data_IF_733150134467
#
_entry.id   IF_733150134467
#
_cell.length_a   1.000
_cell.length_b   1.000
_cell.length_c   1.000
_cell.angle_alpha   90.00
_cell.angle_beta   90.00
_cell.angle_gamma   90.00
#
_symmetry.space_group_name_H-M   'P 1'
#
loop_
_entity.id
_entity.type
_entity.pdbx_description
1 polymer ?
#
# COMPACT_ATOMS: atom_id res chain seq x y z
N UNK A 1 -30.73 -9.85 5.12
CA UNK A 1 -29.61 -9.47 5.60
C UNK A 1 -29.44 -8.26 5.77
N UNK A 2 -28.63 -8.18 6.94
CA UNK A 2 -28.58 -6.52 8.02
C UNK A 2 -27.33 -6.25 6.80
N UNK A 3 -27.49 -4.48 7.20
CA UNK A 3 -26.72 -3.76 6.36
C UNK A 3 -24.90 -4.59 6.51
N UNK A 4 -24.78 -4.64 7.85
CA UNK A 4 -23.63 -4.79 8.34
C UNK A 4 -23.37 -6.37 6.79
N UNK A 5 -24.34 -7.14 7.08
CA UNK A 5 -23.91 -8.55 6.25
C UNK A 5 -23.67 -7.85 4.63
N UNK A 6 -24.50 -7.70 4.42
CA UNK A 6 -24.28 -7.16 3.03
C UNK A 6 -22.98 -6.25 2.75
N UNK A 7 -22.40 -5.13 3.54
CA UNK A 7 -21.23 -4.61 3.40
C UNK A 7 -20.15 -5.92 3.69
N UNK A 8 -20.29 -6.61 4.32
CA UNK A 8 -19.06 -8.45 4.96
C UNK A 8 -19.31 -8.74 3.61
N UNK A 9 -20.37 -8.97 2.85
CA UNK A 9 -20.18 -9.66 1.12
C UNK A 9 -19.83 -9.05 0.30
N UNK A 10 -20.06 -7.48 0.37
CA UNK A 10 -19.58 -6.44 -0.53
C UNK A 10 -18.12 -6.37 -0.64
N UNK A 11 -17.43 -6.23 0.97
CA UNK A 11 -15.90 -5.99 0.49
C UNK A 11 -15.45 -7.52 0.59
N UNK A 12 -16.08 -8.81 0.54
CA UNK A 12 -15.49 -9.69 -0.26
C UNK A 12 -15.59 -9.51 -1.65
N UNK A 13 -16.62 -9.17 -2.29
CA UNK A 13 -16.83 -9.11 -3.74
C UNK A 13 -15.79 -7.91 -4.24
N UNK A 14 -15.38 -6.91 -3.55
CA UNK A 14 -14.40 -5.90 -4.22
C UNK A 14 -13.05 -6.40 -4.09
N UNK A 15 -12.78 -7.25 -3.31
CA UNK A 15 -11.12 -7.69 -3.30
C UNK A 15 -10.93 -9.12 -4.49
N UNK A 16 -12.25 -9.39 -5.73
CA UNK A 16 -12.18 -10.21 -6.43
C UNK A 16 -11.79 -9.67 -7.64
N UNK A 17 -11.24 -10.04 -8.35
CA UNK A 17 -11.15 -9.58 -10.13
C UNK A 17 -12.07 -10.24 -11.08
N UNK A 18 -13.08 -9.14 -11.56
CA UNK A 18 -13.47 -9.36 -12.77
C UNK A 18 -12.82 -9.72 -14.07
N UNK A 19 -12.81 -11.26 -14.32
CA UNK A 19 -12.04 -11.91 -15.86
C UNK A 19 -13.13 -12.44 -16.53
N UNK A 20 -13.27 -11.79 -17.65
CA UNK A 20 -14.30 -12.22 -18.75
C UNK A 20 -15.40 -12.68 -18.10
N UNK A 21 -16.10 -11.64 -17.15
CA UNK A 21 -17.62 -11.53 -16.46
C UNK A 21 -17.40 -12.65 -15.43
N UNK A 22 -16.43 -13.46 -15.11
CA UNK A 22 -16.10 -14.35 -13.74
C UNK A 22 -15.54 -13.67 -12.34
N UNK A 23 -15.72 -13.47 -11.83
CA UNK A 23 -14.92 -13.21 -10.53
C UNK A 23 -13.68 -14.32 -9.95
N UNK A 24 -12.63 -14.17 -10.00
CA UNK A 24 -11.43 -14.92 -10.27
C UNK A 24 -11.18 -14.11 -8.65
N UNK A 25 -11.26 -14.55 -7.63
CA UNK A 25 -10.93 -14.50 -6.73
C UNK A 25 -8.92 -14.36 -6.52
N UNK A 26 -8.42 -13.01 -5.85
CA UNK A 26 -7.32 -12.67 -5.73
C UNK A 26 -6.90 -12.92 -4.59
N UNK A 27 -5.06 -13.16 -4.41
CA UNK A 27 -4.60 -13.44 -3.03
C UNK A 27 -5.13 -12.23 -1.50
N UNK A 28 -5.30 -11.22 -2.61
CA UNK A 28 -5.89 -10.33 -1.14
C UNK A 28 -6.85 -9.79 -0.18
N UNK A 29 -7.76 -10.95 -0.65
CA UNK A 29 -8.73 -11.00 0.54
C UNK A 29 -7.97 -11.63 2.07
N UNK A 30 -7.29 -12.37 1.98
CA UNK A 30 -6.59 -13.11 3.52
C UNK A 30 -5.76 -11.53 3.79
N UNK A 31 -4.86 -10.99 2.90
CA UNK A 31 -3.87 -10.07 3.52
C UNK A 31 -5.12 -8.54 4.15
N UNK A 32 -6.20 -8.58 3.94
CA UNK A 32 -6.79 -7.54 5.00
C UNK A 32 -6.82 -7.62 6.07
N UNK A 33 -7.30 -9.02 6.27
CA UNK A 33 -7.17 -9.19 8.20
C UNK A 33 -6.26 -8.58 8.97
N UNK A 34 -4.42 -9.01 8.00
CA UNK A 34 -3.12 -8.82 8.68
C UNK A 34 -2.96 -6.99 8.52
N UNK A 35 -3.68 -6.42 7.65
CA UNK A 35 -3.90 -4.97 7.50
C UNK A 35 -4.56 -4.27 8.65
N UNK A 36 -5.66 -4.56 8.69
CA UNK A 36 -6.61 -4.24 9.82
C UNK A 36 -6.21 -4.80 11.17
N UNK A 37 -5.59 -6.11 11.52
CA UNK A 37 -5.05 -6.41 12.30
C UNK A 37 -3.74 -5.33 13.09
N UNK A 38 -2.71 -4.97 12.01
CA UNK A 38 -2.16 -3.83 11.64
C UNK A 38 -2.46 -2.65 12.18
N UNK A 39 -3.30 -1.92 11.57
CA UNK A 39 -4.00 -0.66 11.95
C UNK A 39 -4.66 -0.70 13.42
N UNK A 40 -5.16 -1.68 13.66
CA UNK A 40 -5.75 -1.65 14.94
C UNK A 40 -5.05 -1.80 16.29
N UNK A 41 -4.22 -2.99 16.48
CA UNK A 41 -3.92 -3.58 17.54
C UNK A 41 -1.94 -3.42 16.92
N UNK A 42 -1.34 -3.98 16.36
CA UNK A 42 -0.11 -4.02 15.95
C UNK A 42 0.68 -3.00 16.03
N UNK A 43 -0.23 -1.65 15.41
CA UNK A 43 0.51 -0.13 15.33
C UNK A 43 0.82 0.59 16.83
N UNK A 44 0.23 -0.08 17.74
CA UNK A 44 0.01 0.28 19.14
C UNK A 44 0.73 -0.34 19.88
N UNK A 45 1.49 -1.68 19.81
CA UNK A 45 2.06 -2.39 20.59
C UNK A 45 3.93 -1.47 20.71
N UNK A 46 3.88 -1.77 22.19
CA UNK A 46 5.10 -0.85 22.96
C UNK A 46 6.37 -0.98 22.25
N UNK A 47 6.39 -2.31 21.64
CA UNK A 47 7.63 -3.24 21.34
C UNK A 47 8.30 -2.54 19.97
N UNK A 48 7.57 -2.54 19.41
CA UNK A 48 7.23 -1.92 18.13
C UNK A 48 8.18 -0.25 18.04
N UNK A 49 7.84 0.39 19.14
CA UNK A 49 8.20 2.08 19.15
C UNK A 49 7.65 1.99 17.59
N UNK A 50 6.73 2.58 17.35
CA UNK A 50 6.02 3.08 16.55
C UNK A 50 6.03 4.69 16.56
N UNK A 51 5.99 5.45 15.50
CA UNK A 51 4.85 6.56 15.66
C UNK A 51 3.64 6.97 16.47
N UNK A 52 3.53 7.81 17.12
CA UNK A 52 2.26 7.78 17.68
C UNK A 52 0.94 8.80 16.66
N UNK A 53 0.11 8.92 16.34
CA UNK A 53 -0.92 9.45 16.43
C UNK A 53 -1.00 9.43 14.42
N UNK A 54 -1.08 7.86 14.03
CA UNK A 54 -1.03 7.35 12.82
C UNK A 54 -2.00 7.84 11.79
N UNK A 55 -1.87 8.33 11.00
CA UNK A 55 -2.97 8.44 9.90
C UNK A 55 -2.23 7.50 8.47
N UNK A 56 -3.39 6.93 8.72
CA UNK A 56 -3.70 6.27 7.13
C UNK A 56 -4.29 6.29 6.06
N UNK A 57 -4.56 5.70 4.95
CA UNK A 57 -6.04 5.58 3.97
C UNK A 57 -4.83 6.84 3.12
N UNK A 58 -3.48 6.80 3.39
CA UNK A 58 -2.69 8.04 1.96
C UNK A 58 -2.51 6.95 0.97
N UNK A 59 -2.83 7.44 -0.14
CA UNK A 59 -3.05 6.69 -1.66
C UNK A 59 -2.10 7.73 -3.03
N UNK A 60 -1.46 7.31 -3.72
CA UNK A 60 -1.10 8.03 -4.83
C UNK A 60 -1.37 7.90 -6.03
N UNK A 61 -1.52 8.36 -7.72
CA UNK A 61 -0.90 8.12 -9.00
C UNK A 61 0.51 8.76 -8.83
N UNK A 62 1.09 8.53 -10.50
CA UNK A 62 1.59 9.48 -10.91
C UNK A 62 1.12 9.95 -11.97
N UNK A 63 1.36 11.52 -11.97
CA UNK A 63 0.53 12.33 -13.68
C UNK A 63 1.10 11.45 -14.77
N UNK A 64 1.95 10.95 -14.93
CA UNK A 64 2.46 9.77 -16.08
C UNK A 64 3.42 8.89 -15.54
N UNK A 65 3.21 7.70 -16.27
CA UNK A 65 3.85 6.22 -15.97
C UNK A 65 5.72 6.81 -15.62
N UNK A 66 5.89 7.64 -15.98
CA UNK A 66 7.34 7.75 -15.74
C UNK A 66 7.41 9.54 -14.93
N UNK A 67 6.49 10.10 -14.62
CA UNK A 67 6.70 11.04 -13.79
C UNK A 67 6.97 11.03 -12.42
N UNK A 68 7.86 11.86 -11.66
CA UNK A 68 8.31 11.93 -10.81
C UNK A 68 6.56 12.48 -9.34
N UNK A 69 5.91 13.56 -10.62
CA UNK A 69 5.32 14.04 -9.66
C UNK A 69 3.65 13.58 -9.40
N UNK A 70 3.25 13.19 -8.29
CA UNK A 70 2.12 12.86 -7.91
C UNK A 70 0.78 13.42 -7.81
N UNK A 71 -0.02 12.67 -8.45
CA UNK A 71 -1.37 13.27 -7.38
C UNK A 71 -1.91 12.31 -6.04
N UNK A 72 -1.96 12.95 -4.94
CA UNK A 72 -2.10 12.43 -3.83
C UNK A 72 -3.26 12.44 -3.54
N UNK A 73 -4.02 10.95 -2.75
CA UNK A 73 -5.50 11.20 -2.30
C UNK A 73 -5.10 10.87 -0.75
N UNK A 74 -6.09 11.43 0.17
CA UNK A 74 -6.17 11.06 1.66
C UNK A 74 -7.70 10.82 1.68
N UNK A 75 -7.87 9.68 1.90
CA UNK A 75 -9.32 8.79 2.57
C UNK A 75 -9.69 9.44 3.62
N UNK A 76 -10.43 10.48 3.90
CA UNK A 76 -10.82 10.53 5.17
C UNK A 76 -11.41 9.57 6.42
N UNK A 77 -10.78 9.43 7.41
CA UNK A 77 -11.13 8.87 8.73
C UNK A 77 -12.41 9.05 9.82
N UNK A 78 -13.23 10.51 9.05
CA UNK A 78 -14.24 11.03 9.53
C UNK A 78 -13.53 11.73 10.63
N UNK A 79 -12.24 12.20 11.10
CA UNK A 79 -11.76 12.88 11.67
C UNK A 79 -11.01 14.30 11.07
N UNK A 80 -10.70 15.79 11.55
CA UNK A 80 -10.50 17.05 11.24
C UNK A 80 -9.22 16.28 10.59
N UNK A 81 -8.58 16.77 9.56
CA UNK A 81 -7.17 16.72 9.43
C UNK A 81 -6.11 17.05 9.78
N UNK A 82 -5.27 15.92 10.79
CA UNK A 82 -4.60 16.04 11.88
C UNK A 82 -3.54 16.93 11.36
N UNK A 83 -2.80 17.32 12.57
CA UNK A 83 -1.20 17.87 12.83
C UNK A 83 -0.53 17.25 11.32
N UNK A 84 -0.29 15.78 11.80
CA UNK A 84 0.26 14.86 11.05
C UNK A 84 0.20 14.81 9.23
N UNK A 85 -0.46 14.82 9.05
CA UNK A 85 -1.39 15.15 7.48
C UNK A 85 -0.81 16.37 7.12
N UNK A 86 -1.32 17.37 7.69
CA UNK A 86 -0.77 18.60 7.78
C UNK A 86 0.65 19.02 7.26
N UNK A 87 1.41 18.27 8.06
CA UNK A 87 3.48 18.38 8.64
C UNK A 87 3.57 17.46 7.24
N UNK A 88 2.93 16.20 6.68
CA UNK A 88 3.46 15.33 5.62
C UNK A 88 3.22 16.03 4.65
N UNK A 89 2.13 16.61 4.23
CA UNK A 89 1.77 17.48 2.75
C UNK A 89 2.87 18.96 2.66
N UNK A 90 3.30 19.37 3.76
CA UNK A 90 3.76 20.32 4.03
C UNK A 90 5.28 19.35 3.09
N UNK A 91 5.92 18.82 4.07
CA UNK A 91 7.26 18.33 3.64
C UNK A 91 7.58 17.65 1.79
N UNK A 92 6.39 16.52 1.63
CA UNK A 92 6.50 16.41 0.56
C UNK A 92 6.10 17.60 -0.43
N UNK A 93 5.17 18.73 0.04
CA UNK A 93 5.47 19.95 -1.74
C UNK A 93 6.42 20.46 -1.09
N UNK A 94 7.16 20.45 -0.11
CA UNK A 94 8.84 21.43 -0.38
C UNK A 94 9.82 20.30 -1.04
N UNK A 95 9.48 19.25 -0.72
CA UNK A 95 10.49 17.92 -2.08
C UNK A 95 10.00 18.28 -3.26
N UNK A 96 8.74 18.28 -3.76
CA UNK A 96 8.07 18.62 -5.11
C UNK A 96 6.98 19.12 -5.19
N UNK A 97 7.35 20.27 -5.89
CA UNK A 97 6.15 21.49 -6.13
C UNK A 97 4.81 21.12 -6.50
N UNK A 98 5.54 20.39 -7.60
CA UNK A 98 4.44 19.90 -8.46
C UNK A 98 3.53 18.49 -8.15
N UNK A 99 3.76 18.36 -6.21
CA UNK A 99 2.53 17.26 -6.60
C UNK A 99 1.32 17.72 -5.81
N UNK A 100 0.12 17.50 -6.40
CA UNK A 100 -1.04 17.84 -6.12
C UNK A 100 -1.74 16.83 -4.79
N UNK A 101 -2.46 17.45 -3.85
CA UNK A 101 -3.36 16.67 -2.94
C UNK A 101 -4.96 16.82 -2.94
N UNK A 102 -5.42 15.51 -2.53
CA UNK A 102 -6.72 16.02 -2.71
C UNK A 102 -7.57 15.08 -0.94
N UNK A 103 -8.08 15.28 -0.61
CA UNK A 103 -9.51 14.82 0.41
C UNK A 103 -10.58 14.21 -0.01
N UNK A 104 -10.65 12.99 0.24
CA UNK A 104 -11.83 11.66 -0.07
C UNK A 104 -12.82 11.23 0.33
N UNK A 105 -13.72 11.87 1.09
CA UNK A 105 -14.61 11.78 1.85
C UNK A 105 -15.69 10.54 0.81
N UNK A 106 -16.59 9.81 1.98
CA UNK A 106 -17.66 9.32 1.34
C UNK A 106 -18.46 8.84 2.30
N UNK A 107 -19.69 8.57 2.05
CA UNK A 107 -21.14 8.13 2.60
C UNK A 107 -21.65 7.20 1.81
N UNK A 108 -21.91 6.24 2.81
CA UNK A 108 -22.10 4.43 2.49
C UNK A 108 -23.02 4.58 2.91
N UNK A 109 -24.68 3.85 2.02
CA UNK A 109 -25.89 3.70 2.08
C UNK A 109 -26.29 2.24 1.52
N UNK A 110 -27.13 1.99 1.74
CA UNK A 110 -27.55 0.71 1.14
C UNK A 110 -28.99 0.63 1.06
N UNK A 111 -29.37 0.34 -0.54
CA UNK A 111 -30.60 0.44 -0.94
C UNK A 111 -30.76 -0.90 -1.09
N UNK A 112 -31.87 -1.92 -1.14
CA UNK A 112 -32.46 -2.77 -2.08
C UNK A 112 -31.28 -4.17 -1.92
N UNK A 113 -30.55 -4.35 -1.03
CA UNK A 113 -29.39 -5.26 -0.71
C UNK A 113 -27.81 -4.44 -1.35
N UNK A 114 -28.13 -3.40 -2.06
CA UNK A 114 -26.56 -3.02 -2.96
C UNK A 114 -26.07 -1.66 -2.00
N UNK A 115 -25.15 -1.66 -1.70
CA UNK A 115 -24.46 -0.57 -1.57
C UNK A 115 -24.70 0.68 -2.54
N UNK A 116 -24.96 1.86 -1.83
CA UNK A 116 -24.55 3.15 -2.84
C UNK A 116 -23.37 3.95 -1.83
N UNK A 117 -22.15 4.71 -2.46
CA UNK A 117 -21.43 5.43 -2.21
C UNK A 117 -21.58 6.96 -2.43
N UNK A 118 -21.66 7.84 -1.96
CA UNK A 118 -22.07 9.44 -2.51
C UNK A 118 -20.04 9.82 -1.92
N UNK A 119 -19.35 10.37 -2.90
CA UNK A 119 -18.15 10.45 -2.65
C UNK A 119 -18.23 11.89 -3.09
N UNK A 120 -17.20 12.80 -1.92
CA UNK A 120 -16.74 14.33 -2.27
C UNK A 120 -15.31 14.48 -2.49
N UNK A 121 -14.68 14.67 -3.86
CA UNK A 121 -13.67 15.20 -3.49
C UNK A 121 -12.91 16.33 -3.23
N UNK A 122 -12.25 16.82 -2.66
CA UNK A 122 -11.76 18.33 -2.66
C UNK A 122 -10.19 18.57 -2.69
N UNK A 123 -9.37 19.43 -2.81
CA UNK A 123 -8.40 20.01 -3.23
C UNK A 123 -7.72 20.39 -2.04
N UNK A 124 -6.75 19.81 -1.35
CA UNK A 124 -6.02 20.59 -0.10
C UNK A 124 -5.02 21.38 -0.59
N UNK A 125 -4.94 22.53 -0.34
CA UNK A 125 -3.88 23.75 -0.38
C UNK A 125 -3.97 24.43 0.67
N UNK A 126 -2.50 24.98 0.32
CA UNK A 126 -2.44 25.65 1.94
C UNK A 126 -2.85 27.12 1.89
N UNK A 127 -3.46 27.67 3.45
CA UNK A 127 -3.98 29.57 3.27
C UNK A 127 -2.44 30.03 3.59
N UNK A 128 -2.78 31.26 3.31
CA UNK A 128 -1.38 31.93 3.71
C UNK A 128 -1.24 32.26 5.23
N UNK A 129 -2.34 31.58 6.21
CA UNK A 129 -1.63 31.27 7.48
C UNK A 129 -1.09 30.07 7.94
N UNK A 130 -0.79 28.92 6.47
CA UNK A 130 0.06 27.81 6.79
C UNK A 130 -1.23 26.55 6.99
N UNK A 131 -2.07 27.35 7.24
CA UNK A 131 -3.24 25.69 7.71
C UNK A 131 -3.88 25.34 6.30
N UNK A 132 -4.23 23.83 6.24
CA UNK A 132 -4.12 23.45 5.18
C UNK A 132 -6.04 23.62 4.76
N UNK A 133 -6.36 24.29 4.21
CA UNK A 133 -7.46 24.40 2.73
C UNK A 133 -8.40 23.93 2.11
N UNK A 134 -9.63 23.47 1.89
CA UNK A 134 -10.26 22.72 1.48
C UNK A 134 -11.15 23.25 0.68
N UNK A 135 -10.63 22.87 -1.16
CA UNK A 135 -11.19 23.78 -1.94
C UNK A 135 -11.85 22.80 -3.03
N UNK A 136 -13.47 23.11 -3.39
CA UNK A 136 -14.12 22.59 -4.48
C UNK A 136 -13.06 23.01 -6.17
N UNK A 137 -12.04 22.29 -6.35
CA UNK A 137 -12.07 22.92 -7.97
C UNK A 137 -12.12 21.90 -8.70
N UNK A 138 -12.16 22.31 -9.91
CA UNK A 138 -12.80 21.88 -11.57
C UNK A 138 -11.86 20.45 -11.25
N UNK A 139 -10.59 20.32 -10.67
CA UNK A 139 -9.60 18.66 -11.36
C UNK A 139 -10.38 18.42 -9.72
N UNK A 140 -10.71 18.50 -8.62
CA UNK A 140 -11.55 17.90 -7.63
C UNK A 140 -12.84 17.36 -8.77
N UNK A 141 -13.39 17.85 -8.77
CA UNK A 141 -14.85 17.36 -9.93
C UNK A 141 -14.59 16.23 -10.37
N UNK A 142 -13.34 16.84 -11.70
CA UNK A 142 -13.10 15.85 -12.25
C UNK A 142 -12.74 14.09 -11.82
N UNK A 143 -12.11 14.08 -11.03
CA UNK A 143 -11.68 13.14 -9.97
C UNK A 143 -13.09 12.36 -9.19
N UNK A 144 -13.93 13.48 -8.78
CA UNK A 144 -15.17 12.89 -8.11
C UNK A 144 -15.74 12.11 -9.12
N UNK A 145 -16.08 13.17 -10.72
CA UNK A 145 -16.51 12.31 -11.56
C UNK A 145 -15.73 10.79 -11.79
N UNK A 146 -14.29 10.64 -11.73
CA UNK A 146 -13.45 9.24 -12.10
C UNK A 146 -13.75 8.00 -11.43
N UNK A 147 -13.99 8.80 -10.11
CA UNK A 147 -14.23 7.27 -9.02
C UNK A 147 -15.82 7.17 -8.87
N UNK A 148 -16.26 8.30 -9.05
CA UNK A 148 -17.71 7.63 -8.85
C UNK A 148 -18.14 6.99 -10.47
N UNK A 149 -18.33 7.53 -11.39
CA UNK A 149 -18.46 6.52 -12.60
C UNK A 149 -17.83 5.18 -12.75
N UNK A 150 -16.23 4.92 -12.21
CA UNK A 150 -15.63 3.64 -12.11
C UNK A 150 -16.08 2.93 -11.16
N UNK A 151 -16.32 3.23 -9.84
CA UNK A 151 -16.92 2.23 -8.61
C UNK A 151 -18.62 2.05 -9.49
N UNK A 152 -19.51 2.85 -9.41
CA UNK A 152 -20.35 2.53 -10.01
C UNK A 152 -20.89 1.69 -11.29
N UNK A 153 -20.09 1.72 -12.43
CA UNK A 153 -19.73 1.22 -13.17
C UNK A 153 -19.68 -0.61 -13.05
N UNK A 154 -18.62 -0.57 -11.89
CA UNK A 154 -18.32 -1.96 -10.99
C UNK A 154 -19.42 -2.85 -9.98
N UNK A 155 -20.04 -1.87 -9.63
CA UNK A 155 -20.96 -2.35 -8.06
C UNK A 155 -22.17 -2.94 -9.50
N UNK A 156 -22.60 -2.29 -10.52
CA UNK A 156 -23.84 -2.52 -11.12
C UNK A 156 -23.19 -3.90 -12.03
N UNK A 157 -22.40 -4.38 -12.06
CA UNK A 157 -21.95 -5.62 -12.63
C UNK A 157 -22.62 -6.85 -11.46
N UNK A 158 -23.97 -6.81 -11.57
CA UNK A 158 -24.33 -7.65 -10.34
C UNK A 158 -24.52 -9.19 -10.85
N UNK A 159 -23.34 -9.97 -10.93
CA UNK A 159 -23.14 -11.04 -11.21
C UNK A 159 -23.12 -11.53 -10.19
N UNK A 160 -23.66 -12.49 -9.47
CA UNK A 160 -24.05 -13.65 -8.39
C UNK A 160 -22.28 -14.31 -7.88
N UNK A 161 -21.84 -13.77 -6.58
CA UNK A 161 -21.11 -14.02 -6.41
C UNK A 161 -21.17 -14.87 -5.28
N UNK A 162 -20.82 -16.31 -5.41
CA UNK A 162 -20.62 -17.03 -3.96
C UNK A 162 -19.57 -17.20 -3.83
N UNK A 163 -19.20 -15.97 -2.81
CA UNK A 163 -18.31 -15.84 -2.01
C UNK A 163 -18.39 -17.09 -0.74
N UNK A 164 -17.55 -17.88 -0.32
CA UNK A 164 -17.60 -18.28 0.88
C UNK A 164 -16.97 -17.10 1.52
N UNK A 165 -17.96 -16.83 3.01
CA UNK A 165 -17.60 -15.28 3.83
C UNK A 165 -15.97 -16.34 4.58
N UNK A 166 -14.85 -15.95 4.08
CA UNK A 166 -13.77 -16.48 4.44
C UNK A 166 -12.97 -15.71 5.42
N UNK A 167 -13.42 -14.43 5.26
CA UNK A 167 -12.72 -13.59 6.08
C UNK A 167 -13.98 -13.23 7.22
N UNK A 168 -15.31 -13.25 7.01
CA UNK A 168 -16.40 -12.49 7.57
C UNK A 168 -16.24 -13.15 9.19
N UNK A 169 -15.98 -13.85 9.59
CA UNK A 169 -15.59 -14.15 11.00
C UNK A 169 -15.09 -12.56 12.33
N UNK A 170 -13.80 -11.99 11.20
CA UNK A 170 -13.37 -11.10 12.17
C UNK A 170 -13.90 -9.87 11.41
N UNK A 171 -14.23 -9.38 10.47
CA UNK A 171 -15.34 -8.48 9.80
C UNK A 171 -17.07 -8.63 10.57
N UNK A 172 -17.20 -9.37 11.18
CA UNK A 172 -18.33 -9.59 11.51
C UNK A 172 -17.94 -8.82 13.22
N UNK A 173 -16.80 -8.64 13.54
CA UNK A 173 -16.51 -8.23 15.17
C UNK A 173 -16.24 -6.31 15.09
N UNK A 174 -16.30 -6.17 13.64
CA UNK A 174 -16.13 -4.83 13.34
C UNK A 174 -17.38 -3.97 13.13
N UNK A 175 -17.09 -2.57 13.89
CA UNK A 175 -18.75 -1.69 13.75
C UNK A 175 -19.00 -0.94 12.03
N UNK A 176 -20.54 -1.02 12.33
CA UNK A 176 -20.91 -0.64 10.91
C UNK A 176 -20.48 0.58 10.22
N UNK A 177 -19.84 1.56 10.89
CA UNK A 177 -19.09 2.86 10.46
C UNK A 177 -17.80 2.56 9.41
N UNK A 178 -16.74 1.50 10.60
CA UNK A 178 -15.69 0.96 10.01
C UNK A 178 -15.74 -0.01 8.46
N UNK A 179 -16.95 -0.98 9.05
CA UNK A 179 -16.88 -1.80 7.63
C UNK A 179 -17.60 -0.60 6.69
N UNK A 180 -18.52 0.38 6.77
CA UNK A 180 -18.42 1.30 5.71
C UNK A 180 -17.50 2.08 5.31
N UNK A 181 -16.42 2.84 5.94
CA UNK A 181 -15.15 3.10 5.44
C UNK A 181 -14.23 2.24 5.00
N UNK A 182 -14.37 0.51 5.68
CA UNK A 182 -13.19 -0.38 4.93
C UNK A 182 -13.76 -0.61 2.83
N UNK A 183 -15.23 -0.86 2.95
CA UNK A 183 -15.65 -1.04 1.88
C UNK A 183 -15.78 0.32 1.00
N UNK A 184 -15.75 1.22 1.32
CA UNK A 184 -15.76 2.65 0.26
C UNK A 184 -13.93 2.45 -0.11
N UNK A 185 -13.10 2.49 1.29
CA UNK A 185 -11.83 2.55 1.20
C UNK A 185 -11.33 1.35 -0.33
N UNK A 186 -11.47 0.27 -0.04
CA UNK A 186 -11.67 -0.59 -1.38
C UNK A 186 -11.82 -0.61 -2.37
N UNK A 187 -13.14 -0.10 -2.82
CA UNK A 187 -14.03 0.09 -3.71
C UNK A 187 -13.35 1.74 -4.23
N UNK A 188 -12.92 2.18 -4.31
CA UNK A 188 -11.84 3.59 -4.27
C UNK A 188 -10.60 2.81 -4.80
N UNK A 189 -9.85 2.05 -4.14
CA UNK A 189 -8.72 1.45 -4.54
C UNK A 189 -8.67 0.53 -5.42
N UNK A 190 -9.77 -0.51 -5.91
CA UNK A 190 -10.01 -1.15 -7.29
C UNK A 190 -10.40 -0.65 -7.99
N UNK A 191 -11.74 0.06 -7.86
CA UNK A 191 -12.62 -0.03 -9.11
C UNK A 191 -12.33 1.98 -9.68
N UNK A 192 -11.72 2.74 -8.46
CA UNK A 192 -11.80 3.89 -9.54
C UNK A 192 -10.92 3.97 -11.09
N UNK A 193 -10.30 3.38 -11.21
CA UNK A 193 -9.78 3.14 -12.70
C UNK A 193 -8.31 4.33 -12.23
N UNK A 194 -7.83 4.99 -11.51
CA UNK A 194 -7.09 5.44 -10.91
C UNK A 194 -5.42 5.19 -11.01
N UNK A 195 -5.53 3.95 -10.67
CA UNK A 195 -4.56 2.86 -10.29
C UNK A 195 -3.42 3.39 -9.08
N UNK A 196 -3.96 3.28 -8.05
CA UNK A 196 -3.61 3.88 -7.17
C UNK A 196 -2.28 2.93 -6.49
N UNK A 197 -1.16 3.27 -5.55
CA UNK A 197 -0.52 3.00 -4.65
C UNK A 197 -0.74 3.98 -3.31
N UNK A 198 -0.33 2.57 -2.46
CA UNK A 198 -1.07 2.79 -0.97
C UNK A 198 0.26 3.16 -0.39
N UNK A 199 0.48 4.12 0.90
CA UNK A 199 1.10 4.23 2.56
C UNK A 199 0.48 3.73 3.39
N UNK A 200 0.76 2.69 4.36
CA UNK A 200 0.43 2.33 5.15
C UNK A 200 -0.44 3.08 6.34
N UNK A 201 0.50 3.86 6.77
CA UNK A 201 0.41 4.79 7.63
C UNK A 201 1.61 5.91 7.57
N UNK A 202 1.03 7.12 8.08
CA UNK A 202 1.99 8.01 8.54
C UNK A 202 1.91 8.31 9.89
N UNK A 203 2.79 9.14 10.91
CA UNK A 203 3.06 9.41 11.82
C UNK A 203 3.70 10.29 12.43
N UNK A 204 3.54 10.46 13.66
CA UNK A 204 4.99 11.67 14.62
C UNK A 204 5.76 10.54 15.27
N UNK A 205 7.43 10.31 14.99
CA UNK A 205 8.00 9.91 16.10
C UNK A 205 8.03 11.02 17.24
N UNK A 206 8.67 10.27 18.47
CA UNK A 206 8.70 11.00 19.59
C UNK A 206 9.75 12.41 19.85
N UNK A 207 10.02 12.51 18.93
CA UNK A 207 10.72 13.60 18.38
C UNK A 207 10.70 14.78 17.83
N UNK A 208 9.13 14.14 17.23
CA UNK A 208 8.20 15.03 15.98
C UNK A 208 8.59 15.25 14.69
N UNK A 209 9.05 13.99 14.61
CA UNK A 209 9.63 13.89 12.82
C UNK A 209 8.64 13.14 12.11
N UNK A 210 8.54 13.57 10.97
CA UNK A 210 7.28 12.85 10.24
C UNK A 210 8.22 11.36 9.65
N UNK A 211 7.41 10.40 9.64
CA UNK A 211 7.26 8.83 9.57
C UNK A 211 6.58 8.43 8.65
N UNK A 212 6.81 7.50 7.49
CA UNK A 212 6.17 6.80 6.63
C UNK A 212 6.35 5.10 6.84
N UNK A 213 5.17 4.53 7.55
CA UNK A 213 5.04 3.16 8.29
C UNK A 213 4.92 2.61 6.74
N UNK A 214 5.68 1.36 6.16
CA UNK A 214 5.43 0.50 5.03
C UNK A 214 5.16 -1.14 6.38
N UNK A 215 4.09 -1.43 6.36
CA UNK A 215 4.05 -2.76 6.74
C UNK A 215 3.44 -3.94 5.49
N UNK A 216 4.26 -4.97 6.17
CA UNK A 216 4.13 -6.26 4.70
C UNK A 216 4.10 -7.49 5.95
N UNK A 217 3.04 -8.43 5.43
CA UNK A 217 3.46 -10.02 6.13
C UNK A 217 4.25 -10.87 5.15
N UNK A 218 5.35 -11.26 5.16
CA UNK A 218 6.07 -11.65 4.46
C UNK A 218 7.06 -13.09 4.77
N UNK A 219 7.50 -13.67 4.44
CA UNK A 219 8.96 -14.79 4.98
C UNK A 219 10.19 -14.12 3.80
N UNK A 220 11.26 -14.15 4.43
CA UNK A 220 12.19 -14.04 3.70
C UNK A 220 12.27 -14.76 2.32
N UNK A 221 12.57 -14.31 1.16
CA UNK A 221 12.96 -14.56 -0.57
C UNK A 221 14.25 -15.41 0.01
N UNK A 222 14.16 -16.91 0.29
CA UNK A 222 15.68 -17.83 -0.02
C UNK A 222 16.26 -18.20 -0.94
N UNK A 223 15.67 -17.58 -2.11
CA UNK A 223 16.29 -17.42 -3.53
C UNK A 223 17.81 -16.85 -3.74
N UNK A 224 18.00 -16.60 -5.23
CA UNK A 224 18.77 -15.15 -5.81
C UNK A 224 18.39 -14.27 -6.04
N UNK A 225 19.51 -13.76 -5.29
CA UNK A 225 19.05 -12.11 -5.72
C UNK A 225 20.09 -11.27 -6.83
N UNK A 226 20.01 -10.70 -7.64
CA UNK A 226 21.19 -10.21 -8.81
C UNK A 226 21.58 -9.14 -7.78
N UNK A 227 23.03 -8.38 -7.40
CA UNK A 227 23.70 -7.66 -7.16
C UNK A 227 24.41 -6.89 -8.25
N UNK A 228 24.26 -5.79 -8.29
CA UNK A 228 24.81 -4.77 -9.22
C UNK A 228 25.84 -4.47 -8.88
N UNK A 229 27.11 -5.06 -10.72
CA UNK A 229 27.99 -4.64 -10.69
C UNK A 229 28.33 -3.31 -10.99
N UNK A 230 28.60 -1.97 -9.91
CA UNK A 230 28.31 -0.76 -10.27
C UNK A 230 29.62 -0.13 -11.51
N UNK A 231 29.36 0.23 -12.15
CA UNK A 231 30.08 0.67 -13.41
C UNK A 231 30.36 2.50 -13.05
N UNK A 232 31.58 3.10 -13.38
CA UNK A 232 31.85 4.53 -13.29
C UNK A 232 30.86 5.20 -13.75
N UNK A 233 30.31 6.50 -13.32
CA UNK A 233 29.18 7.38 -13.34
C UNK A 233 27.94 6.87 -13.16
N UNK A 234 27.80 5.64 -12.78
CA UNK A 234 26.00 5.14 -12.48
C UNK A 234 25.58 5.56 -11.11
N UNK A 235 24.37 5.41 -10.58
CA UNK A 235 23.66 6.40 -9.54
C UNK A 235 24.26 5.17 -8.81
N UNK A 236 24.07 5.44 -7.64
CA UNK A 236 23.59 4.81 -6.29
C UNK A 236 22.66 4.47 -5.40
N UNK A 237 22.69 3.10 -4.74
CA UNK A 237 21.67 2.83 -3.65
C UNK A 237 20.43 2.42 -4.94
N UNK A 238 19.04 3.04 -4.53
CA UNK A 238 17.50 2.16 -5.02
C UNK A 238 18.19 2.97 -6.23
N UNK A 239 18.59 4.29 -6.49
CA UNK A 239 18.15 4.79 -8.37
C UNK A 239 18.95 3.83 -9.07
N UNK A 240 20.06 3.31 -9.18
CA UNK A 240 20.46 1.95 -9.61
C UNK A 240 20.02 1.02 -9.73
N UNK A 241 19.25 0.53 -9.19
CA UNK A 241 18.08 -0.67 -9.61
C UNK A 241 17.26 -0.17 -10.50
N UNK A 242 16.60 0.69 -9.89
CA UNK A 242 15.40 1.81 -10.82
C UNK A 242 15.83 1.83 -12.02
N UNK A 243 17.00 2.51 -12.16
CA UNK A 243 17.30 3.10 -13.44
C UNK A 243 17.72 1.95 -14.73
N UNK A 244 17.95 0.91 -13.73
CA UNK A 244 17.97 -0.76 -14.74
C UNK A 244 16.76 -1.36 -14.79
N UNK A 245 16.09 -1.23 -14.26
CA UNK A 245 14.69 -1.43 -14.34
C UNK A 245 14.14 -1.25 -15.12
N UNK A 246 13.95 0.13 -15.34
CA UNK A 246 13.50 1.06 -16.21
C UNK A 246 14.15 0.59 -18.03
N UNK A 247 15.58 0.61 -17.75
CA UNK A 247 15.92 0.40 -18.84
C UNK A 247 15.40 -1.24 -19.62
N UNK A 248 15.31 -2.27 -18.57
CA UNK A 248 14.58 -3.14 -19.57
C UNK A 248 13.45 -3.22 -20.02
N UNK A 249 12.28 -2.62 -19.07
CA UNK A 249 11.26 -2.04 -19.65
C UNK A 249 11.28 -1.64 -20.90
N UNK A 250 11.88 -0.20 -20.84
CA UNK A 250 11.70 -0.33 -22.39
C UNK A 250 12.55 -0.65 -23.43
N UNK A 251 13.66 -1.58 -23.16
CA UNK A 251 14.91 -2.53 -24.11
C UNK A 251 13.60 -3.26 -24.50
N UNK A 252 12.46 -3.82 -24.07
CA UNK A 252 11.85 -4.99 -24.55
C UNK A 252 12.61 -6.43 -24.21
N UNK A 253 13.80 -6.37 -23.16
CA UNK A 253 14.25 -7.28 -23.28
C UNK A 253 14.36 -8.19 -22.60
N UNK A 254 14.57 -9.68 -22.58
CA UNK A 254 13.74 -10.60 -21.89
C UNK A 254 15.11 -10.54 -20.28
N UNK A 255 14.26 -10.72 -19.83
CA UNK A 255 14.99 -10.91 -17.72
C UNK A 255 16.16 -12.09 -17.66
N UNK A 256 16.12 -12.97 -18.57
CA UNK A 256 17.18 -14.14 -18.47
C UNK A 256 18.66 -13.56 -19.15
N UNK A 257 18.42 -12.90 -20.18
CA UNK A 257 19.32 -12.13 -20.86
C UNK A 257 20.09 -11.25 -20.26
N UNK A 258 19.38 -10.68 -20.09
CA UNK A 258 20.28 -8.81 -19.06
C UNK A 258 21.29 -9.44 -17.32
N UNK A 259 19.87 -10.65 -17.12
CA UNK A 259 20.78 -10.77 -15.88
C UNK A 259 21.65 -12.29 -15.97
N UNK A 260 21.63 -12.72 -17.01
CA UNK A 260 23.12 -13.64 -17.66
C UNK A 260 24.32 -13.04 -17.67
N UNK A 261 23.76 -11.74 -17.61
CA UNK A 261 25.46 -10.58 -18.11
C UNK A 261 26.41 -10.94 -16.86
N UNK A 262 27.45 -11.51 -16.61
CA UNK A 262 27.74 -11.35 -15.68
C UNK A 262 29.07 -10.34 -15.18
N UNK A 263 29.40 -9.47 -16.20
CA UNK A 263 29.57 -8.09 -16.31
C UNK A 263 28.85 -6.86 -15.34
N UNK A 264 27.67 -7.28 -15.65
CA UNK A 264 26.58 -6.30 -14.89
C UNK A 264 25.93 -6.74 -13.73
N UNK A 265 25.60 -8.21 -13.09
CA UNK A 265 25.06 -8.72 -12.20
C UNK A 265 25.76 -9.91 -11.53
N UNK A 266 25.75 -9.79 -10.34
CA UNK A 266 26.77 -10.58 -9.23
C UNK A 266 25.09 -11.80 -8.87
N UNK A 267 24.99 -13.24 -8.64
CA UNK A 267 23.84 -13.78 -8.14
C UNK A 267 24.47 -13.99 -6.60
N UNK A 268 23.34 -13.84 -5.53
CA UNK A 268 23.71 -14.09 -4.16
C UNK A 268 22.51 -14.74 -4.08
N UNK A 269 23.01 -15.66 -2.65
CA UNK A 269 22.27 -16.30 -2.24
C UNK A 269 22.27 -16.05 -0.52
N UNK A 270 21.00 -15.14 -0.43
CA UNK A 270 21.42 -14.45 1.06
C UNK A 270 19.87 -14.15 1.26
N UNK A 271 19.55 -14.74 2.43
CA UNK A 271 17.62 -14.39 3.00
C UNK A 271 17.69 -13.06 2.83
N UNK A 272 16.26 -12.56 2.12
CA UNK A 272 16.53 -10.99 2.10
C UNK A 272 14.67 -10.69 2.05
N UNK A 273 14.47 -9.59 2.54
CA UNK A 273 13.00 -8.95 2.56
C UNK A 273 13.37 -7.82 1.14
N UNK A 274 12.27 -8.77 0.01
CA UNK A 274 11.76 -7.75 -1.35
C UNK A 274 11.09 -6.93 -0.92
N UNK A 275 11.05 -5.46 -1.55
CA UNK A 275 10.03 -4.35 -2.01
C UNK A 275 10.56 -4.04 -3.24
N UNK A 276 8.53 -3.58 -3.13
CA UNK A 276 8.54 -3.66 -4.94
C UNK A 276 9.05 -2.29 -4.96
N UNK A 277 9.10 -2.02 -6.73
CA UNK A 277 9.39 -0.93 -6.84
C UNK A 277 8.36 0.54 -6.92
N UNK A 278 7.39 0.15 -7.15
CA UNK A 278 6.58 0.94 -6.61
C UNK A 278 6.89 1.63 -5.09
N UNK A 279 6.73 0.75 -3.97
CA UNK A 279 7.21 1.21 -2.65
C UNK A 279 8.16 1.83 -2.46
N UNK A 280 9.32 1.39 -3.24
CA UNK A 280 10.82 1.72 -3.35
C UNK A 280 10.69 3.40 -3.64
N UNK A 281 10.04 3.27 -4.68
CA UNK A 281 10.41 4.59 -4.78
C UNK A 281 9.72 6.25 -3.88
N UNK A 282 8.53 5.20 -2.88
CA UNK A 282 8.18 6.22 -1.52
C UNK A 282 9.32 6.31 -1.03
N UNK A 283 10.46 5.21 -0.62
CA UNK A 283 11.92 5.68 -0.26
C UNK A 283 12.58 6.66 -0.38
N UNK A 284 12.84 6.78 -1.37
CA UNK A 284 13.39 8.01 -2.57
C UNK A 284 13.34 9.77 -2.28
N UNK A 285 11.39 9.39 -2.32
CA UNK A 285 10.77 10.51 -1.85
C UNK A 285 10.91 11.13 -0.44
N UNK A 286 11.01 9.87 0.77
CA UNK A 286 10.77 10.30 1.79
C UNK A 286 12.15 10.84 2.07
N UNK A 287 12.92 10.44 1.48
CA UNK A 287 14.58 10.48 1.82
C UNK A 287 14.52 11.89 1.66
N UNK A 288 14.35 12.43 0.24
CA UNK A 288 13.96 14.20 0.00
C UNK A 288 13.56 14.86 0.44
N UNK A 289 12.03 14.53 1.12
CA UNK A 289 11.56 15.48 1.86
C UNK A 289 11.79 15.39 3.48
N UNK A 290 12.76 14.54 4.11
CA UNK A 290 13.21 15.00 4.95
C UNK A 290 12.70 13.59 6.43
N UNK A 291 11.91 12.95 6.01
CA UNK A 291 11.16 12.39 6.46
C UNK A 291 11.56 10.78 6.54
N UNK A 292 11.70 9.85 7.67
CA UNK A 292 11.92 8.68 7.96
C UNK A 292 10.54 7.63 7.09
N UNK A 293 11.41 6.78 6.55
CA UNK A 293 11.07 5.66 6.38
C UNK A 293 10.97 4.42 6.57
N UNK A 294 10.19 3.60 7.67
CA UNK A 294 9.80 2.48 8.38
C UNK A 294 9.61 1.48 7.69
N UNK A 295 10.10 0.34 7.65
CA UNK A 295 9.65 -0.96 7.14
C UNK A 295 10.34 -1.99 8.04
N UNK A 296 8.22 -2.53 8.19
CA UNK A 296 7.85 -3.27 9.43
C UNK A 296 7.42 -4.46 8.42
N UNK A 297 8.69 -5.95 9.17
CA UNK A 297 7.64 -7.28 8.32
C UNK A 297 7.11 -7.78 9.41
N UNK A 298 6.11 -8.24 9.34
CA UNK A 298 5.71 -10.10 9.72
C UNK A 298 6.21 -10.98 9.79
N UNK A 299 7.00 -11.65 9.86
CA UNK A 299 7.54 -13.00 9.25
C UNK A 299 7.01 -14.35 9.30
N UNK A 300 5.80 -14.80 8.28
CA UNK A 300 5.70 -15.58 8.31
C UNK A 300 5.39 -16.53 7.10
N UNK A 301 5.15 -17.56 7.24
CA UNK A 301 5.20 -18.53 5.74
C UNK A 301 3.98 -18.64 5.52
N UNK A 302 2.72 -18.75 6.71
CA UNK A 302 1.38 -18.44 6.44
C UNK A 302 0.27 -18.17 5.25
N UNK A 303 -0.63 -18.51 4.61
CA UNK A 303 -0.72 -17.86 3.75
C UNK A 303 -2.47 -17.78 4.33
N UNK A 304 -3.00 -18.34 5.15
CA UNK A 304 -4.20 -17.67 5.50
C UNK A 304 -4.37 -17.18 6.69
N UNK A 305 -5.29 -16.31 7.61
CA UNK A 305 -5.55 -15.54 8.40
C UNK A 305 -5.69 -16.22 9.44
N UNK A 306 -6.73 -17.58 9.28
CA UNK A 306 -6.99 -18.22 10.61
C UNK A 306 -5.55 -19.69 10.97
N UNK A 307 -4.46 -19.21 10.40
CA UNK A 307 -3.06 -19.66 10.98
C UNK A 307 -2.66 -19.24 11.87
N UNK A 308 -2.51 -17.40 11.85
CA UNK A 308 -2.01 -16.54 12.14
C UNK A 308 -2.98 -15.65 13.59
N UNK A 309 -4.37 -15.67 13.28
CA UNK A 309 -5.11 -14.89 14.28
C UNK A 309 -6.14 -15.44 14.67
N UNK A 310 -6.99 -15.89 15.83
CA UNK A 310 -7.87 -15.85 16.35
C UNK A 310 -9.40 -15.07 16.26
N UNK A 311 -10.35 -15.57 16.48
CA UNK A 311 -11.60 -14.66 15.29
C UNK A 311 -11.54 -13.34 16.44
N UNK A 312 -11.09 -14.04 17.37
CA UNK A 312 -11.06 -11.98 18.11
C UNK A 312 -10.07 -11.19 18.03
N UNK A 313 -9.23 -11.35 16.85
CA UNK A 313 -8.21 -10.42 16.65
C UNK A 313 -6.63 -11.17 17.72
N UNK A 314 -6.55 -12.09 18.39
CA UNK A 314 -5.71 -12.53 19.20
C UNK A 314 -4.59 -13.14 18.21
N UNK A 315 -3.35 -13.14 18.51
CA UNK A 315 -2.29 -13.90 17.62
C UNK A 315 -2.22 -15.63 18.18
N UNK A 316 -2.61 -16.28 17.02
CA UNK A 316 -2.10 -17.89 17.62
C UNK A 316 -0.69 -18.08 18.32
N UNK A 317 0.44 -17.79 17.47
CA UNK A 317 1.82 -17.72 18.12
C UNK A 317 2.46 -16.24 18.42
N UNK A 318 3.15 -16.58 19.32
CA UNK A 318 4.10 -15.17 19.25
C UNK A 318 4.67 -14.49 17.47
N UNK A 319 4.59 -13.19 17.96
CA UNK A 319 4.76 -12.61 16.50
C UNK A 319 6.29 -12.03 16.08
N UNK A 320 6.90 -13.02 14.97
CA UNK A 320 7.90 -12.34 14.67
C UNK A 320 8.49 -11.02 13.99
N UNK A 321 8.53 -10.41 14.29
CA UNK A 321 8.77 -8.76 13.68
C UNK A 321 10.07 -8.59 13.02
N UNK A 322 10.06 -7.69 12.25
CA UNK A 322 11.99 -7.42 11.26
C UNK A 322 11.13 -5.98 11.20
N UNK A 323 12.24 -4.42 11.86
CA UNK A 323 11.74 -3.81 11.61
C UNK A 323 13.30 -3.10 11.01
N UNK A 324 13.36 -2.06 10.38
CA UNK A 324 14.26 -0.89 9.86
C UNK A 324 14.09 0.18 9.05
N UNK A 325 14.83 1.19 9.51
CA UNK A 325 14.37 2.58 8.98
C UNK A 325 15.41 2.52 7.62
N UNK A 326 14.52 2.66 6.71
CA UNK A 326 15.19 2.17 5.42
C UNK A 326 15.35 4.09 4.76
N UNK A 327 16.74 3.44 4.14
CA UNK A 327 16.82 4.56 3.16
C UNK A 327 17.25 4.22 1.70
N UNK A 328 17.62 5.55 1.03
CA UNK A 328 18.14 4.92 -0.52
C UNK A 328 19.52 4.05 -0.86
N UNK A 329 20.11 4.15 0.46
CA UNK A 329 21.27 3.31 0.55
C UNK A 329 21.17 1.47 0.74
N UNK A 330 19.95 1.38 1.76
CA UNK A 330 19.24 0.11 2.17
C UNK A 330 19.43 -1.05 1.49
N UNK A 331 19.42 -0.96 -0.47
CA UNK A 331 18.71 -1.67 -0.97
C UNK A 331 20.42 -1.90 -1.74
N UNK A 332 20.18 -3.48 -1.93
CA UNK A 332 21.71 -4.04 -1.97
C UNK A 332 21.49 -5.16 -3.33
N UNK A 333 19.97 -5.64 -3.65
CA UNK A 333 19.92 -6.41 -4.88
C UNK A 333 18.45 -6.31 -5.76
N UNK A 334 18.10 -6.94 -6.52
CA UNK A 334 17.22 -6.90 -7.30
C UNK A 334 16.04 -8.30 -7.44
N UNK A 335 15.45 -9.03 -7.19
CA UNK A 335 14.16 -9.62 -7.84
C UNK A 335 13.37 -9.63 -8.49
N UNK A 336 12.60 -10.84 -8.71
CA UNK A 336 11.50 -11.03 -9.73
C UNK A 336 10.47 -11.51 -8.93
N UNK A 337 8.98 -11.18 -9.04
CA UNK A 337 8.08 -12.46 -9.16
C UNK A 337 7.95 -12.52 -10.40
N UNK A 338 7.00 -13.59 -11.34
CA UNK A 338 6.25 -14.24 -12.59
C UNK A 338 4.98 -13.66 -11.74
N UNK A 339 4.32 -12.60 -13.13
CA UNK A 339 2.66 -12.01 -12.61
C UNK A 339 1.97 -13.26 -12.08
N UNK A 340 1.85 -15.04 -12.36
CA UNK A 340 0.90 -15.42 -11.70
C UNK A 340 1.19 -15.97 -10.63
N UNK A 341 2.69 -15.79 -9.83
CA UNK A 341 3.16 -16.25 -8.96
C UNK A 341 2.53 -15.09 -8.03
N UNK A 342 2.57 -13.96 -8.38
CA UNK A 342 2.63 -12.87 -7.51
C UNK A 342 1.53 -12.04 -6.49
N UNK A 343 0.36 -12.73 -7.04
CA UNK A 343 -1.27 -12.41 -6.17
C UNK A 343 -1.38 -11.06 -6.58
N UNK A 344 -0.92 -10.59 -7.45
CA UNK A 344 -1.19 -8.82 -8.19
C UNK A 344 -2.45 -9.01 -9.25
N UNK A 345 -2.92 -8.21 -9.19
CA UNK A 345 -3.96 -7.58 -9.91
C UNK A 345 -3.65 -7.59 -11.50
N UNK A 346 -2.03 -7.49 -11.87
CA UNK A 346 -1.83 -7.54 -13.34
C UNK A 346 -1.07 -8.75 -13.28
N UNK A 347 -0.85 -9.53 -14.46
CA UNK A 347 0.04 -10.60 -15.07
C UNK A 347 1.50 -10.15 -15.18
N UNK A 348 1.17 -8.50 -15.01
CA UNK A 348 2.80 -7.91 -15.04
C UNK A 348 4.17 -8.55 -14.06
N UNK A 349 5.27 -9.06 -14.61
CA UNK A 349 6.79 -9.43 -13.99
C UNK A 349 6.62 -7.86 -12.99
N UNK A 350 6.90 -8.75 -11.43
CA UNK A 350 7.06 -7.32 -10.66
C UNK A 350 8.39 -7.72 -9.91
N UNK A 351 8.79 -6.03 -10.11
CA UNK A 351 10.02 -6.08 -9.60
C UNK A 351 10.47 -5.55 -8.05
N UNK A 352 11.43 -6.75 -7.71
CA UNK A 352 11.51 -6.15 -6.13
C UNK A 352 12.94 -5.72 -6.12
N UNK A 353 13.58 -4.79 -4.59
CA UNK A 353 14.51 -4.48 -4.71
C UNK A 353 14.78 -5.14 -3.15
N UNK A 354 15.90 -5.35 -2.93
CA UNK A 354 16.16 -6.48 -2.01
C UNK A 354 16.71 -5.64 -0.88
N UNK A 355 16.52 -5.98 0.61
CA UNK A 355 17.00 -5.84 1.58
C UNK A 355 17.65 -6.95 2.70
N UNK A 356 18.51 -7.48 2.72
CA UNK A 356 19.72 -8.24 3.28
C UNK A 356 19.10 -8.49 4.60
N UNK A 357 18.39 -9.79 5.64
CA UNK A 357 17.11 -9.96 6.76
C UNK A 357 18.29 -9.15 8.16
N UNK A 358 19.51 -9.87 7.61
CA UNK A 358 20.60 -9.09 8.92
C UNK A 358 21.13 -7.58 8.84
N UNK A 359 20.12 -7.02 8.16
CA UNK A 359 19.94 -4.93 8.45
C UNK A 359 19.09 -4.89 9.13
N UNK A 360 17.98 -5.82 9.04
CA UNK A 360 16.53 -5.22 10.29
C UNK A 360 16.80 -5.68 11.76
N UNK A 361 16.29 -4.71 12.78
CA UNK A 361 15.97 -4.98 14.14
C UNK A 361 14.92 -6.78 14.37
N UNK A 362 15.21 -7.67 14.90
CA UNK A 362 14.45 -8.40 15.11
C UNK A 362 13.82 -8.06 16.65
N UNK A 363 11.95 -8.15 16.23
CA UNK A 363 11.19 -7.95 17.92
C UNK A 363 10.39 -9.23 17.99
N UNK A 364 10.69 -9.91 18.80
CA UNK A 364 9.14 -10.39 19.15
C UNK A 364 8.17 -10.18 19.98
N UNK A 365 6.73 -10.52 19.75
CA UNK A 365 5.89 -10.12 20.07
C UNK A 365 4.90 -11.16 21.02
N UNK A 366 4.93 -11.03 22.40
CA UNK A 366 4.47 -12.04 22.79
C UNK A 366 2.71 -12.42 22.29
N UNK A 367 1.88 -13.27 22.59
CA UNK A 367 0.90 -13.91 21.89
C UNK A 367 -0.26 -13.73 22.99
#
# INVERSE_FOLDING_TARGET
>A
MTEKQILIDWIHRVEFKLDDGKWVEKKRLPSLVTEIYFNKYLARQKELNLPEKLSFGWMYKNKSKYSKDRIWFKFSEGGANGEVSRQFVNMIRSANKEDEFFLVESEVSTLRGVPDIRWKVTELTFKSNGALGHHFSKKAEEYQGEIKGGVEAALELRVPLKVGQKIGNWLNSECLSDLKRLFSQRCLMNFSKLFLSDIDAVGLSEAGSIEVLEFKRKDPATGFRYVANHRRNEPYGIDLYISRVYAFKCMGSSFKVEFGDSSRWIGRQDDCFGLDISHAKNVELCTRAGINYRYIVWNSDKSEPFELLTKCWSPKVPLDMFIMDVTSNSFDGLSLTNGDDSGSYTEETRYQVMIPVASFTPISIPS
#
